data_IF_686645713717
#
_entry.id   IF_686645713717
#
_cell.length_a   1.000
_cell.length_b   1.000
_cell.length_c   1.000
_cell.angle_alpha   90.00
_cell.angle_beta   90.00
_cell.angle_gamma   90.00
#
_symmetry.space_group_name_H-M   'P 1'
#
loop_
_entity.id
_entity.type
_entity.pdbx_description
1 polymer ?
#
# COMPACT_ATOMS: atom_id res chain seq x y z
N UNK A 1 -18.23 3.52 4.04
CA UNK A 1 -17.20 3.53 2.17
C UNK A 1 -16.45 5.05 2.26
N UNK A 2 -15.15 5.23 2.56
CA UNK A 2 -13.99 5.70 2.42
C UNK A 2 -13.20 5.80 0.93
N UNK A 3 -13.08 7.13 0.63
CA UNK A 3 -12.45 7.18 -0.68
C UNK A 3 -10.66 7.46 0.06
N UNK A 4 -9.90 6.11 -0.51
CA UNK A 4 -8.48 5.84 -0.61
C UNK A 4 -8.00 7.45 -1.29
N UNK A 5 -8.36 7.38 -2.67
CA UNK A 5 -8.02 9.05 -3.73
C UNK A 5 -7.93 10.22 -2.20
N UNK A 6 -8.60 10.55 -1.60
CA UNK A 6 -8.89 11.97 -0.88
C UNK A 6 -7.89 11.92 0.09
N UNK A 7 -7.36 10.40 0.80
CA UNK A 7 -6.41 10.23 2.03
C UNK A 7 -5.26 10.30 1.37
N UNK A 8 -4.89 9.84 0.53
CA UNK A 8 -3.25 10.04 -0.62
C UNK A 8 -3.16 11.49 -0.83
N UNK A 9 -3.90 11.80 -1.36
CA UNK A 9 -4.00 13.79 -1.59
C UNK A 9 -4.21 14.27 -0.48
N UNK A 10 -4.32 14.16 0.61
CA UNK A 10 -4.19 14.95 1.76
C UNK A 10 -2.56 14.54 2.97
N UNK A 11 -2.30 13.35 2.02
CA UNK A 11 -1.03 13.05 2.96
C UNK A 11 -1.14 12.23 4.02
N UNK A 12 -2.48 11.71 4.32
CA UNK A 12 -2.86 11.40 5.92
C UNK A 12 -2.49 10.20 6.21
N UNK A 13 -2.07 9.76 7.32
CA UNK A 13 -1.86 9.16 8.59
C UNK A 13 -2.27 8.03 8.66
N UNK A 14 -2.65 6.70 8.08
CA UNK A 14 -3.75 5.82 8.33
C UNK A 14 -2.74 4.64 8.13
N UNK A 15 -3.40 3.14 8.15
CA UNK A 15 -2.99 2.19 8.34
C UNK A 15 -4.39 1.17 7.52
N UNK A 16 -3.70 0.04 6.71
CA UNK A 16 -4.39 -0.80 5.63
C UNK A 16 -4.39 -2.04 6.49
N UNK A 17 -5.41 -2.68 6.80
CA UNK A 17 -5.51 -4.36 6.66
C UNK A 17 -5.82 -5.14 5.84
N UNK A 18 -5.51 -6.25 5.48
CA UNK A 18 -5.82 -7.07 4.60
C UNK A 18 -6.18 -8.84 5.13
N UNK A 19 -7.30 -9.40 4.94
CA UNK A 19 -7.83 -10.76 5.64
C UNK A 19 -6.75 -11.57 4.97
N UNK A 20 -5.75 -12.47 5.55
CA UNK A 20 -5.50 -13.74 4.88
C UNK A 20 -6.19 -15.02 4.98
N UNK A 21 -7.13 -15.20 5.75
CA UNK A 21 -8.13 -16.39 5.61
C UNK A 21 -8.32 -17.22 4.47
N UNK A 22 -8.17 -16.02 3.34
CA UNK A 22 -8.67 -16.76 1.77
C UNK A 22 -7.54 -16.13 0.95
N UNK A 23 -6.84 -17.24 0.83
CA UNK A 23 -5.30 -16.59 0.02
C UNK A 23 -5.24 -16.10 -1.06
N UNK A 24 -6.28 -16.51 -2.20
CA UNK A 24 -6.62 -15.83 -3.33
C UNK A 24 -6.82 -14.53 -3.44
N UNK A 25 -7.89 -14.32 -2.60
CA UNK A 25 -8.62 -12.97 -2.58
C UNK A 25 -7.62 -12.09 -1.87
N UNK A 26 -6.83 -12.44 -0.59
CA UNK A 26 -5.68 -11.58 -0.20
C UNK A 26 -4.77 -11.50 -1.48
N UNK A 27 -4.30 -12.18 -2.16
CA UNK A 27 -3.37 -12.08 -3.96
C UNK A 27 -4.19 -11.04 -4.60
N UNK A 28 -5.27 -11.16 -4.84
CA UNK A 28 -6.12 -10.22 -5.62
C UNK A 28 -6.12 -8.86 -5.19
N UNK A 29 -6.69 -8.96 -4.03
CA UNK A 29 -6.34 -7.42 -3.42
C UNK A 29 -5.42 -6.68 -3.07
N UNK A 30 -3.92 -7.67 -2.93
CA UNK A 30 -2.90 -6.85 -2.52
C UNK A 30 -2.31 -6.65 -4.16
N UNK A 31 -2.66 -7.42 -4.71
CA UNK A 31 -2.14 -6.52 -6.39
C UNK A 31 -3.01 -5.30 -7.01
N UNK A 32 -4.37 -5.60 -6.69
CA UNK A 32 -5.03 -4.24 -7.07
C UNK A 32 -5.28 -3.11 -6.38
N UNK A 33 -3.93 -3.14 -4.83
CA UNK A 33 -3.84 -2.47 -4.08
C UNK A 33 -2.77 -1.55 -4.80
N UNK A 34 -1.11 -2.13 -5.14
CA UNK A 34 -0.19 -2.16 -5.35
C UNK A 34 -0.67 -1.55 -6.70
N UNK A 35 -1.52 -1.98 -8.20
CA UNK A 35 -1.56 -1.25 -9.51
C UNK A 35 -2.03 0.13 -9.15
N UNK A 36 -2.90 0.47 -8.08
CA UNK A 36 -3.93 1.39 -7.45
C UNK A 36 -2.77 2.57 -7.59
N UNK A 37 -1.52 2.05 -6.08
CA UNK A 37 -0.82 2.72 -6.18
C UNK A 37 0.50 3.65 -6.83
N UNK A 38 0.85 2.54 -8.02
CA UNK A 38 1.27 3.20 -8.91
C UNK A 38 0.65 3.86 -9.91
N UNK A 39 -0.33 4.06 -9.81
CA UNK A 39 -1.14 5.03 -10.66
C UNK A 39 -1.31 5.77 -10.36
N UNK A 40 -1.07 6.10 -8.82
CA UNK A 40 -0.78 7.65 -7.95
C UNK A 40 0.46 8.24 -7.77
N UNK A 41 1.46 7.31 -8.42
CA UNK A 41 3.19 7.24 -8.04
C UNK A 41 3.23 7.29 -6.11
N UNK A 42 2.74 6.48 -5.64
CA UNK A 42 2.67 6.34 -4.11
C UNK A 42 3.78 5.32 -4.26
N UNK A 43 5.07 5.51 -3.56
CA UNK A 43 6.49 4.92 -3.98
C UNK A 43 6.08 4.35 -1.98
N UNK A 44 6.85 3.30 -1.94
CA UNK A 44 7.58 2.88 -0.39
C UNK A 44 8.74 3.88 -0.26
N UNK A 45 8.80 3.64 1.40
CA UNK A 45 9.79 4.56 1.74
C UNK A 45 10.89 4.72 1.13
N UNK A 46 11.72 3.47 0.67
CA UNK A 46 12.83 3.59 0.01
C UNK A 46 12.88 4.37 -1.62
N UNK A 47 11.74 4.64 -1.96
CA UNK A 47 11.49 5.49 -3.26
C UNK A 47 11.44 4.56 -4.09
N UNK A 48 11.27 3.32 -4.21
CA UNK A 48 10.65 2.04 -5.10
C UNK A 48 9.70 2.16 -5.54
N UNK A 49 9.24 2.20 -6.69
CA UNK A 49 7.84 1.97 -6.83
C UNK A 49 6.79 0.85 -6.46
N UNK A 50 5.60 1.06 -6.15
CA UNK A 50 4.63 0.28 -5.39
C UNK A 50 4.91 -1.37 -5.95
N UNK A 51 4.63 -1.33 -7.99
CA UNK A 51 4.87 -2.52 -8.13
C UNK A 51 6.31 -3.17 -8.35
N UNK A 52 7.13 -2.45 -7.58
CA UNK A 52 8.89 -3.14 -7.64
C UNK A 52 9.02 -4.44 -6.97
N UNK A 53 9.43 -5.90 -8.05
CA UNK A 53 9.13 -6.69 -7.71
C UNK A 53 9.91 -7.40 -6.38
N UNK A 54 10.95 -7.00 -6.19
CA UNK A 54 11.42 -6.83 -5.21
C UNK A 54 11.35 -6.63 -3.89
N UNK A 55 10.20 -5.14 -3.82
CA UNK A 55 9.88 -5.14 -2.73
C UNK A 55 8.46 -5.76 -2.31
N UNK A 56 7.73 -6.18 -3.58
CA UNK A 56 5.98 -6.98 -3.46
C UNK A 56 6.61 -8.80 -2.63
N UNK A 57 7.81 -9.15 -3.08
CA UNK A 57 8.51 -10.12 -3.08
C UNK A 57 8.82 -10.70 -1.79
N UNK A 58 9.78 -9.69 -1.02
CA UNK A 58 10.03 -9.42 -0.23
C UNK A 58 8.85 -9.20 1.25
N UNK A 59 7.94 -8.61 1.00
CA UNK A 59 6.70 -8.89 2.10
C UNK A 59 5.67 -9.61 1.54
N UNK A 60 5.43 -10.50 0.73
CA UNK A 60 4.78 -11.48 -0.02
C UNK A 60 5.63 -12.95 1.02
N UNK A 61 6.94 -13.02 1.31
CA UNK A 61 8.12 -13.96 1.19
C UNK A 61 8.39 -13.94 2.74
N UNK A 62 7.86 -12.47 3.81
CA UNK A 62 8.10 -12.18 5.15
C UNK A 62 6.65 -12.73 5.42
N UNK A 63 5.65 -12.34 5.24
CA UNK A 63 4.17 -12.60 5.30
C UNK A 63 4.07 -14.50 5.31
N UNK A 64 4.52 -15.01 4.52
CA UNK A 64 4.23 -16.32 4.66
C UNK A 64 5.25 -17.21 5.44
N UNK A 65 6.54 -16.59 6.06
CA UNK A 65 7.40 -16.84 6.31
C UNK A 65 6.66 -17.02 8.16
N UNK A 66 6.56 -15.80 8.30
CA UNK A 66 6.18 -15.26 9.68
C UNK A 66 4.79 -15.90 10.43
N UNK A 67 4.37 -17.27 9.60
CA UNK A 67 2.67 -17.26 10.14
C UNK A 67 1.82 -16.14 10.74
N UNK A 68 2.19 -14.84 10.10
CA UNK A 68 1.61 -14.00 10.18
C UNK A 68 -0.31 -13.77 9.22
N UNK A 69 -1.05 -14.25 10.30
CA UNK A 69 -2.41 -13.99 9.58
C UNK A 69 -2.65 -12.91 8.81
N UNK A 70 -2.19 -11.36 9.38
CA UNK A 70 -2.32 -10.38 8.94
C UNK A 70 -1.54 -9.48 8.60
N UNK A 71 -1.76 -8.83 7.36
CA UNK A 71 -1.30 -8.30 6.31
C UNK A 71 -1.62 -7.01 6.45
N UNK A 72 -0.62 -5.55 7.35
CA UNK A 72 -0.97 -4.30 7.51
C UNK A 72 0.21 -3.92 7.24
N UNK A 73 -0.62 -2.48 6.24
CA UNK A 73 0.37 -1.18 5.48
C UNK A 73 0.21 -0.34 6.22
N UNK A 74 0.93 1.00 6.30
CA UNK A 74 1.18 1.84 6.62
C UNK A 74 1.61 2.70 6.18
N UNK A 75 0.55 3.74 5.62
CA UNK A 75 0.72 4.92 5.19
C UNK A 75 0.97 6.32 5.46
N UNK A 76 2.01 6.72 5.82
CA UNK A 76 3.12 7.86 6.85
C UNK A 76 3.55 9.21 6.07
N UNK A 77 3.99 9.75 6.39
CA UNK A 77 5.11 11.18 5.99
C UNK A 77 6.17 10.40 6.90
N UNK A 78 7.32 10.34 6.25
CA UNK A 78 8.52 10.21 7.13
C UNK A 78 10.20 11.29 6.23
N UNK A 79 10.28 11.34 6.84
CA UNK A 79 11.86 12.20 6.94
C UNK A 79 13.29 11.14 5.95
N UNK A 80 12.70 11.64 4.81
CA UNK A 80 13.98 10.93 4.04
C UNK A 80 15.33 11.54 3.68
N UNK A 81 16.66 10.98 3.72
CA UNK A 81 17.67 11.24 3.57
C UNK A 81 17.80 11.40 2.18
N UNK A 82 18.51 12.30 1.62
CA UNK A 82 18.63 12.19 0.38
C UNK A 82 20.13 12.26 -0.10
N UNK A 83 21.05 13.28 0.52
CA UNK A 83 22.56 13.19 0.71
C UNK A 83 22.82 14.16 1.59
N UNK A 84 24.27 14.27 1.28
CA UNK A 84 25.14 15.43 1.87
C UNK A 84 25.04 16.54 0.50
N UNK A 85 25.08 17.79 1.49
CA UNK A 85 25.30 18.73 0.06
C UNK A 85 26.64 19.96 0.96
N UNK A 86 27.25 20.45 0.18
CA UNK A 86 28.58 21.29 0.70
C UNK A 86 28.77 22.49 0.25
N UNK A 87 28.10 23.56 1.19
CA UNK A 87 28.01 25.11 0.61
C UNK A 87 29.43 25.46 0.10
N UNK A 88 29.48 25.79 -0.79
CA UNK A 88 30.75 26.21 -1.52
C UNK A 88 31.46 27.62 -1.36
N UNK A 89 29.99 28.29 -0.44
CA UNK A 89 30.84 29.76 0.09
C UNK A 89 31.26 29.59 1.56
N UNK A 90 30.94 28.92 2.51
CA UNK A 90 31.15 28.74 3.83
C UNK A 90 31.88 27.06 4.05
N UNK A 91 31.99 26.58 3.03
CA UNK A 91 33.10 24.84 3.06
C UNK A 91 32.14 24.03 4.29
N UNK A 92 30.93 24.35 4.42
CA UNK A 92 30.04 23.64 5.64
C UNK A 92 29.57 22.55 4.73
N UNK A 93 28.96 21.13 5.80
CA UNK A 93 28.66 20.16 4.92
C UNK A 93 27.01 20.28 5.81
N UNK A 94 26.37 20.11 5.25
CA UNK A 94 24.89 19.72 5.64
C UNK A 94 24.65 18.61 5.01
N UNK A 95 23.42 18.05 5.81
CA UNK A 95 22.98 16.92 5.28
C UNK A 95 21.26 17.58 4.06
N UNK A 96 20.84 17.02 2.97
CA UNK A 96 19.33 17.10 2.48
C UNK A 96 18.25 15.92 3.12
N UNK A 97 17.32 16.59 3.74
CA UNK A 97 16.36 15.71 4.46
C UNK A 97 14.66 16.46 3.87
N UNK A 98 14.28 15.43 3.68
CA UNK A 98 12.84 15.76 2.70
C UNK A 98 12.13 14.69 3.11
N UNK A 99 10.76 15.46 3.84
CA UNK A 99 9.65 14.58 3.96
C UNK A 99 8.82 13.93 2.70
N UNK A 100 8.71 12.50 2.76
CA UNK A 100 8.54 11.71 1.67
C UNK A 100 6.97 10.91 2.49
N UNK A 101 5.71 11.41 1.70
CA UNK A 101 4.66 10.23 1.55
C UNK A 101 5.02 8.94 1.05
N UNK A 102 4.61 8.17 1.67
CA UNK A 102 4.88 6.38 1.33
C UNK A 102 4.18 5.62 2.16
N UNK A 103 4.40 4.02 1.73
CA UNK A 103 4.25 3.35 2.68
C UNK A 103 5.00 2.08 2.97
N UNK A 104 4.82 1.28 3.94
CA UNK A 104 5.50 -0.18 4.12
C UNK A 104 4.46 -1.19 4.87
N UNK A 105 4.79 -1.59 4.65
CA UNK A 105 4.70 -3.00 5.75
C UNK A 105 4.71 -2.80 7.20
N UNK A 106 3.60 -3.16 7.84
CA UNK A 106 3.97 -2.70 9.31
C UNK A 106 3.78 -4.05 10.29
N UNK A 107 4.94 -4.89 10.68
CA UNK A 107 4.62 -6.39 11.35
C UNK A 107 4.46 -5.96 12.79
N UNK A 108 3.82 -4.76 13.38
CA UNK A 108 3.45 -4.63 14.48
C UNK A 108 1.89 -4.59 14.84
N UNK A 109 1.53 -4.11 13.68
CA UNK A 109 -0.14 -4.11 13.76
C UNK A 109 -0.59 -5.33 13.34
N UNK A 110 -1.82 -5.39 13.41
CA UNK A 110 -2.69 -6.47 13.25
C UNK A 110 -4.18 -5.75 12.46
N UNK A 111 -5.14 -6.84 12.54
CA UNK A 111 -6.40 -6.66 11.75
C UNK A 111 -7.28 -6.09 12.96
N UNK A 112 -6.94 -5.63 14.25
CA UNK A 112 -8.04 -5.30 15.37
C UNK A 112 -7.05 -3.46 15.26
N UNK A 113 -5.99 -3.62 15.02
CA UNK A 113 -5.51 -2.43 15.99
C UNK A 113 -5.56 -0.94 14.29
N UNK A 114 -5.10 -1.93 13.12
CA UNK A 114 -5.89 -1.01 11.69
C UNK A 114 -6.85 -0.13 11.53
N UNK A 115 -6.55 1.23 10.82
CA UNK A 115 -7.53 2.14 10.94
C UNK A 115 -8.49 1.43 9.80
N UNK A 116 -8.43 1.00 8.71
CA UNK A 116 -8.89 0.38 7.71
C UNK A 116 -9.01 -0.96 7.38
N UNK A 117 -10.03 -1.81 6.53
CA UNK A 117 -9.91 -3.05 6.27
C UNK A 117 -10.15 -2.46 4.45
N UNK A 118 -9.05 -3.43 3.94
CA UNK A 118 -9.55 -3.43 1.98
C UNK A 118 -10.61 -3.19 1.75
N UNK A 119 -11.37 -4.01 1.98
CA UNK A 119 -13.03 -3.75 1.75
C UNK A 119 -13.82 -2.32 2.51
N UNK A 120 -13.23 -1.63 3.39
CA UNK A 120 -13.74 -0.49 3.54
C UNK A 120 -13.49 0.79 2.59
N UNK A 121 -12.84 0.69 1.60
CA UNK A 121 -12.56 1.68 0.41
C UNK A 121 -13.77 1.52 -0.58
N UNK A 122 -14.25 2.75 -1.66
CA UNK A 122 -14.87 2.73 -1.77
C UNK A 122 -14.11 2.37 -3.78
N UNK A 123 -12.95 2.17 -3.63
CA UNK A 123 -12.10 2.26 -4.74
C UNK A 123 -12.20 1.23 -5.11
N UNK A 124 -12.18 -0.18 -4.17
CA UNK A 124 -12.18 -1.48 -4.71
C UNK A 124 -13.36 -2.15 -4.04
N UNK A 125 -14.49 -1.62 -4.10
CA UNK A 125 -15.87 -2.16 -3.73
C UNK A 125 -15.83 -2.57 -5.38
N UNK A 126 -15.65 -3.99 -5.51
CA UNK A 126 -16.93 -4.22 -7.10
C UNK A 126 -17.86 -3.98 -7.20
N UNK A 127 -17.85 -3.60 -8.28
CA UNK A 127 -19.31 -2.98 -9.17
C UNK A 127 -19.65 -4.65 -9.14
N UNK A 128 -20.96 -4.64 -8.54
CA UNK A 128 -21.58 -5.81 -8.87
C UNK A 128 -22.13 -5.84 -10.33
N UNK A 129 -21.41 -6.47 -11.47
CA UNK A 129 -22.12 -6.93 -12.06
C UNK A 129 -22.82 -7.95 -12.60
N UNK A 130 -24.10 -7.40 -12.50
CA UNK A 130 -25.15 -9.19 -12.27
C UNK A 130 -25.13 -9.67 -13.58
N UNK A 131 -24.25 -10.99 -13.00
CA UNK A 131 -24.06 -11.93 -14.32
C UNK A 131 -25.30 -13.00 -14.28
N UNK A 132 -26.04 -12.83 -13.65
CA UNK A 132 -27.75 -14.08 -13.96
C UNK A 132 -28.14 -13.55 -15.60
N UNK A 133 -27.93 -12.84 -16.12
CA UNK A 133 -27.92 -12.58 -17.25
C UNK A 133 -27.14 -13.22 -18.39
N UNK A 134 -25.57 -13.45 -17.79
CA UNK A 134 -24.26 -13.93 -18.72
C UNK A 134 -24.71 -15.96 -18.55
N UNK A 135 -25.35 -16.06 -17.25
CA UNK A 135 -26.00 -17.41 -17.10
C UNK A 135 -27.09 -17.78 -17.75
N UNK A 136 -28.24 -16.49 -18.43
CA UNK A 136 -29.41 -16.84 -19.16
C UNK A 136 -28.63 -17.25 -20.47
N UNK A 137 -27.39 -16.25 -21.02
CA UNK A 137 -26.82 -16.34 -22.22
C UNK A 137 -26.37 -18.05 -22.52
N UNK A 138 -25.79 -18.45 -21.34
CA UNK A 138 -24.79 -20.02 -21.86
C UNK A 138 -26.20 -21.19 -21.43
N UNK A 139 -27.36 -20.61 -21.19
CA UNK A 139 -27.97 -21.98 -20.92
C UNK A 139 -29.01 -22.29 -21.78
N UNK A 140 -27.44 -23.91 -21.96
CA UNK A 140 -28.12 -25.20 -22.23
C UNK A 140 -26.81 -26.09 -22.54
#
# INVERSE_FOLDING_TARGET
>A
MVSIVDMLKRSEKFSLAFDRSMPIRFQQQFWQLIAFLDKHDITWFNDEPASDHAMCQQLLGQVWRQDCQDVVLSFETQERYLGWQVDEETDELSVIIEDVYGFRWNSLLDLETADYRFEDFEEFAEDYVDTSDLLKQFGK
#
